data_IF_037564026974
#
_entry.id   IF_037564026974
#
_cell.length_a   1.000
_cell.length_b   1.000
_cell.length_c   1.000
_cell.angle_alpha   90.00
_cell.angle_beta   90.00
_cell.angle_gamma   90.00
#
_symmetry.space_group_name_H-M   'P 1'
#
loop_
_entity.id
_entity.type
_entity.pdbx_description
1 polymer ?
#
# COMPACT_ATOMS: atom_id res chain seq x y z
N UNK A 1 -19.87 49.50 20.55
CA UNK A 1 -19.15 48.18 20.58
C UNK A 1 -18.52 47.94 19.23
N UNK A 2 -17.28 47.99 19.51
CA UNK A 2 -15.76 48.12 18.56
C UNK A 2 -15.02 47.25 18.15
N UNK A 3 -14.58 46.40 17.74
CA UNK A 3 -14.10 45.60 17.55
C UNK A 3 -12.53 45.80 17.64
N UNK A 4 -11.30 44.88 18.28
CA UNK A 4 -10.21 45.57 17.84
C UNK A 4 -9.54 45.58 16.60
N UNK A 5 -8.38 46.08 16.64
CA UNK A 5 -7.57 46.62 15.24
C UNK A 5 -6.49 45.55 15.74
N UNK A 6 -6.10 44.41 14.64
CA UNK A 6 -4.76 44.21 14.75
C UNK A 6 -3.55 44.56 13.83
N UNK A 7 -2.62 45.27 14.55
CA UNK A 7 -1.65 45.60 13.38
C UNK A 7 -0.21 44.82 13.08
N UNK A 8 -0.29 44.39 11.96
CA UNK A 8 0.79 43.16 11.39
C UNK A 8 2.23 43.86 11.19
N UNK A 9 2.40 44.58 12.19
CA UNK A 9 3.70 45.15 11.48
C UNK A 9 5.07 44.59 12.52
N UNK A 10 4.61 43.99 13.58
CA UNK A 10 5.88 43.95 14.37
C UNK A 10 6.33 42.50 14.82
N UNK A 11 6.77 41.53 13.84
CA UNK A 11 7.28 40.36 13.43
C UNK A 11 8.00 40.27 12.35
N UNK A 12 9.27 40.69 12.13
CA UNK A 12 10.58 40.50 11.60
C UNK A 12 11.88 41.05 11.80
N UNK A 13 12.43 41.55 12.70
CA UNK A 13 13.56 41.71 12.87
C UNK A 13 14.58 40.57 13.08
N UNK A 14 15.93 40.48 11.66
CA UNK A 14 16.73 39.71 12.51
C UNK A 14 17.72 40.16 13.89
N UNK A 15 18.14 39.80 14.39
CA UNK A 15 19.10 39.70 15.03
C UNK A 15 20.72 39.40 14.93
N UNK A 16 21.53 39.99 14.36
CA UNK A 16 22.21 40.06 14.04
C UNK A 16 23.31 39.68 15.30
N UNK A 17 24.67 38.47 15.77
CA UNK A 17 25.06 37.70 16.42
C UNK A 17 26.39 38.31 16.01
N UNK A 18 27.13 38.72 16.98
CA UNK A 18 28.53 39.24 16.57
C UNK A 18 29.26 37.89 16.82
N UNK A 19 29.88 37.40 16.44
CA UNK A 19 30.95 36.62 16.55
C UNK A 19 32.32 36.44 15.82
N UNK A 20 32.92 36.74 17.48
CA UNK A 20 34.21 37.26 17.48
C UNK A 20 34.60 36.39 19.17
N UNK A 21 34.81 35.04 18.86
CA UNK A 21 35.62 35.06 20.31
C UNK A 21 37.01 33.90 19.22
N UNK A 22 37.96 34.19 19.62
CA UNK A 22 39.42 33.25 19.25
C UNK A 22 39.33 32.19 20.16
N UNK A 23 38.90 31.00 19.41
CA UNK A 23 38.48 29.71 20.32
C UNK A 23 40.41 28.99 19.99
N UNK A 24 41.26 28.33 21.09
CA UNK A 24 42.30 28.03 21.24
C UNK A 24 41.97 26.93 20.18
N UNK A 25 42.87 26.72 19.23
CA UNK A 25 43.08 25.37 18.17
C UNK A 25 43.18 24.27 19.29
N UNK A 26 42.38 23.44 19.45
CA UNK A 26 43.12 22.44 20.38
C UNK A 26 43.82 20.90 19.46
N UNK A 27 44.51 21.07 20.20
CA UNK A 27 45.76 19.75 19.69
C UNK A 27 45.12 18.70 18.82
N UNK A 28 45.52 18.45 17.57
CA UNK A 28 45.24 17.61 16.64
C UNK A 28 45.42 15.98 17.53
N UNK A 29 43.70 15.46 17.82
CA UNK A 29 43.91 13.81 18.29
C UNK A 29 44.67 12.55 16.82
N UNK A 30 45.04 12.02 17.33
CA UNK A 30 45.90 11.22 17.01
C UNK A 30 44.68 10.29 16.42
N UNK A 31 44.83 10.31 14.99
CA UNK A 31 44.14 9.25 13.90
C UNK A 31 44.16 8.07 15.01
N UNK A 32 43.06 7.39 15.53
CA UNK A 32 43.22 5.49 15.55
C UNK A 32 43.66 5.24 14.26
N UNK A 33 44.46 4.56 14.01
CA UNK A 33 44.73 3.48 13.12
C UNK A 33 43.59 2.48 12.74
N UNK A 34 43.37 2.68 11.38
CA UNK A 34 42.18 1.71 10.68
C UNK A 34 41.96 0.58 11.32
N UNK A 35 41.19 0.32 12.24
CA UNK A 35 41.02 -1.20 12.99
C UNK A 35 40.17 -2.08 11.44
N UNK A 36 40.85 -2.85 10.89
CA UNK A 36 40.44 -3.50 10.20
C UNK A 36 38.83 -3.90 10.21
N UNK A 37 38.39 -3.56 9.93
CA UNK A 37 36.63 -4.17 9.89
C UNK A 37 36.83 -5.47 9.79
N UNK A 38 35.99 -5.48 10.73
CA UNK A 38 35.10 -7.24 11.17
C UNK A 38 35.25 -7.84 10.13
N UNK A 39 35.60 -9.03 9.65
CA UNK A 39 35.27 -9.61 8.72
C UNK A 39 33.15 -9.39 9.28
N UNK A 40 32.65 -9.69 8.22
CA UNK A 40 31.33 -9.45 8.23
C UNK A 40 30.79 -11.01 8.30
N UNK A 41 30.98 -12.10 8.98
CA UNK A 41 30.33 -13.24 9.15
C UNK A 41 29.61 -13.37 7.55
N UNK A 42 30.35 -14.29 6.90
CA UNK A 42 29.23 -14.73 5.19
C UNK A 42 28.57 -15.47 5.48
N UNK A 43 27.61 -15.14 6.34
CA UNK A 43 26.34 -16.20 6.59
C UNK A 43 25.54 -15.87 5.15
N UNK A 44 25.24 -16.52 4.64
CA UNK A 44 24.60 -17.03 2.92
C UNK A 44 22.79 -15.76 3.53
N UNK A 45 22.60 -15.01 3.26
CA UNK A 45 21.55 -14.34 3.18
C UNK A 45 20.40 -14.89 2.71
N UNK A 46 19.47 -15.78 3.73
CA UNK A 46 18.24 -16.18 3.09
C UNK A 46 17.30 -15.78 2.00
N UNK A 47 17.14 -16.31 0.87
CA UNK A 47 16.91 -15.21 -0.41
C UNK A 47 15.48 -14.93 0.12
N UNK A 48 15.26 -13.46 0.38
CA UNK A 48 14.19 -12.47 0.90
C UNK A 48 12.79 -13.03 0.38
N UNK A 49 12.37 -13.50 1.05
CA UNK A 49 10.50 -13.97 -0.29
C UNK A 49 9.61 -13.01 0.04
N UNK A 50 9.67 -11.85 -1.15
CA UNK A 50 9.29 -10.60 -1.14
C UNK A 50 7.35 -10.80 -1.39
N UNK A 51 7.01 -11.76 -1.50
CA UNK A 51 5.62 -12.60 -1.69
C UNK A 51 5.47 -13.92 -0.40
N UNK A 52 4.26 -13.48 0.20
CA UNK A 52 3.69 -14.05 1.28
C UNK A 52 1.83 -14.17 1.18
N UNK A 53 2.11 -15.49 1.15
CA UNK A 53 0.57 -16.09 1.18
C UNK A 53 0.14 -16.25 2.63
N UNK A 54 -0.94 -15.77 2.95
CA UNK A 54 -1.55 -15.90 4.34
C UNK A 54 -2.68 -16.62 4.34
N UNK A 55 -2.90 -17.55 4.94
CA UNK A 55 -1.51 -18.87 5.51
C UNK A 55 -1.24 -19.25 4.25
N UNK A 56 0.41 -20.04 4.24
CA UNK A 56 1.34 -19.97 3.02
C UNK A 56 0.79 -21.25 2.24
N UNK A 57 -0.07 -22.77 2.90
CA UNK A 57 -0.58 -23.36 3.03
C UNK A 57 -1.88 -23.21 1.78
N UNK A 58 -2.20 -21.93 1.78
CA UNK A 58 -3.81 -21.95 0.87
C UNK A 58 -3.10 -21.09 -0.74
N UNK A 59 -1.70 -20.74 -0.20
CA UNK A 59 -1.02 -20.30 -1.77
C UNK A 59 -1.74 -21.05 -3.24
N UNK A 60 -1.74 -22.73 -3.33
CA UNK A 60 -1.93 -23.21 -4.64
C UNK A 60 -3.90 -22.66 -4.80
N UNK A 61 -4.17 -23.02 -3.77
CA UNK A 61 -5.81 -23.02 -3.78
C UNK A 61 -6.44 -21.33 -3.95
N UNK A 62 -5.46 -20.74 -3.87
CA UNK A 62 -5.93 -18.85 -3.63
C UNK A 62 -5.32 -18.46 -5.34
N UNK A 63 -4.48 -18.93 -5.52
CA UNK A 63 -4.13 -19.10 -7.22
C UNK A 63 -5.01 -19.18 -8.55
N UNK A 64 -5.96 -20.26 -7.50
CA UNK A 64 -6.50 -21.77 -8.96
C UNK A 64 -7.78 -20.31 -8.81
N UNK A 65 -7.98 -19.60 -7.88
CA UNK A 65 -9.34 -19.00 -7.50
C UNK A 65 -9.86 -17.63 -8.79
N UNK A 66 -11.25 -18.39 -9.64
CA UNK A 66 -11.45 -17.42 -10.73
C UNK A 66 -12.13 -15.96 -10.16
N UNK A 67 -11.47 -14.75 -11.46
CA UNK A 67 -11.33 -13.14 -10.71
C UNK A 67 -13.10 -12.99 -11.41
N UNK A 68 -14.16 -12.43 -10.50
CA UNK A 68 -15.02 -11.64 -10.76
C UNK A 68 -14.73 -9.98 -11.33
N UNK A 69 -13.60 -9.54 -10.29
CA UNK A 69 -13.58 -8.17 -10.15
C UNK A 69 -12.38 -8.08 -9.43
N UNK A 70 -12.17 -6.83 -9.69
CA UNK A 70 -10.42 -6.38 -9.07
C UNK A 70 -11.22 -4.80 -8.36
N UNK A 71 -11.26 -4.77 -7.09
CA UNK A 71 -11.27 -3.44 -6.25
C UNK A 71 -9.86 -3.29 -6.00
N UNK A 72 -9.63 -1.47 -6.42
CA UNK A 72 -9.38 -0.67 -5.79
C UNK A 72 -9.77 0.16 -4.47
N UNK A 73 -8.67 -0.10 -3.17
CA UNK A 73 -9.85 0.07 -2.04
C UNK A 73 -8.70 1.35 -1.27
N UNK A 74 -9.43 2.47 -1.02
CA UNK A 74 -8.51 3.11 -0.03
C UNK A 74 -8.92 3.35 1.01
N UNK A 75 -8.15 2.76 2.56
CA UNK A 75 -8.41 3.22 3.73
C UNK A 75 -7.91 3.92 4.78
N UNK A 76 -8.34 4.56 5.44
CA UNK A 76 -8.22 5.03 6.33
C UNK A 76 -6.75 4.97 6.93
N UNK A 77 -5.59 5.48 7.71
CA UNK A 77 -4.18 4.80 8.19
C UNK A 77 -4.75 5.54 9.56
N UNK A 78 -5.25 5.03 10.63
CA UNK A 78 -5.57 5.36 11.83
C UNK A 78 -4.85 6.38 12.68
N UNK A 79 -3.54 6.44 12.43
CA UNK A 79 -2.59 7.32 13.15
C UNK A 79 -1.75 8.35 11.73
N UNK A 80 -2.52 9.81 11.91
CA UNK A 80 -1.59 10.74 11.29
C UNK A 80 -0.22 11.11 11.39
N UNK A 81 0.57 10.34 10.96
CA UNK A 81 2.51 11.30 11.04
C UNK A 81 2.66 12.20 10.18
N UNK A 82 2.72 13.13 11.82
CA UNK A 82 3.39 14.47 11.43
C UNK A 82 2.14 15.09 11.14
N UNK A 83 0.77 14.61 11.93
CA UNK A 83 -0.51 15.51 11.50
C UNK A 83 -0.62 15.59 10.50
N UNK A 84 -0.49 14.91 9.03
CA UNK A 84 -0.71 14.40 7.88
C UNK A 84 -1.58 12.84 8.25
N UNK A 85 -2.93 12.92 7.72
CA UNK A 85 -3.79 11.68 7.38
C UNK A 85 -2.92 10.69 5.98
N UNK A 86 -2.67 9.49 6.19
CA UNK A 86 -2.20 8.97 5.07
C UNK A 86 -3.31 8.02 4.88
N UNK A 87 -3.39 8.15 3.47
CA UNK A 87 -4.15 6.67 2.78
C UNK A 87 -3.45 5.61 2.51
N UNK A 88 -3.76 4.26 2.92
CA UNK A 88 -3.54 3.14 2.56
C UNK A 88 -4.09 2.57 1.43
N UNK A 89 -3.67 1.95 0.29
CA UNK A 89 -4.24 1.73 -0.95
C UNK A 89 -3.86 0.05 -0.74
N UNK A 90 -4.65 -0.81 -1.08
CA UNK A 90 -4.97 -2.37 -1.71
C UNK A 90 -5.82 -2.39 -2.89
N UNK A 91 -5.26 -4.06 -3.57
CA UNK A 91 -5.91 -4.48 -4.24
C UNK A 91 -7.13 -5.21 -3.53
N UNK A 92 -8.31 -5.58 -4.22
CA UNK A 92 -9.07 -6.39 -3.31
C UNK A 92 -9.30 -7.28 -4.44
N UNK A 93 -9.55 -9.06 -5.06
CA UNK A 93 -9.26 -9.66 -6.23
C UNK A 93 -11.11 -10.33 -5.62
N UNK A 94 -12.21 -9.74 -6.07
CA UNK A 94 -13.23 -10.65 -5.54
C UNK A 94 -13.48 -12.19 -6.34
N UNK A 95 -13.52 -12.96 -5.89
CA UNK A 95 -13.82 -14.50 -6.15
C UNK A 95 -15.01 -15.17 -5.90
N UNK A 96 -15.65 -14.12 -5.81
CA UNK A 96 -17.22 -15.05 -5.53
C UNK A 96 -18.21 -14.98 -3.92
N UNK A 97 -19.14 -15.10 -3.45
CA UNK A 97 -19.39 -15.08 -2.12
C UNK A 97 -19.23 -14.54 -0.92
N UNK A 98 -18.58 -13.40 -1.37
CA UNK A 98 -18.22 -12.20 -0.12
C UNK A 98 -16.76 -12.40 -0.22
N UNK A 99 -16.39 -13.36 -0.56
CA UNK A 99 -15.21 -13.70 -0.67
C UNK A 99 -13.82 -13.22 -1.40
N UNK A 100 -12.74 -12.06 -0.70
CA UNK A 100 -11.77 -11.54 -1.18
C UNK A 100 -10.36 -11.94 -1.14
N UNK A 101 -9.54 -11.71 -2.17
CA UNK A 101 -8.18 -12.14 -1.91
C UNK A 101 -7.36 -10.50 -1.77
N UNK A 102 -6.71 -10.32 -0.93
CA UNK A 102 -6.16 -8.81 0.01
C UNK A 102 -4.77 -8.88 -1.07
N UNK A 103 -4.61 -8.26 -1.79
CA UNK A 103 -3.26 -8.01 -1.89
C UNK A 103 -2.67 -6.38 -2.04
N UNK A 104 -1.64 -6.67 -1.22
CA UNK A 104 -0.86 -5.66 -0.47
C UNK A 104 -0.01 -5.23 -0.26
N UNK A 105 0.86 -4.16 -0.81
CA UNK A 105 2.38 -3.74 -0.68
C UNK A 105 2.19 -3.16 0.65
N UNK A 106 3.21 -3.99 1.78
CA UNK A 106 3.51 -3.14 3.36
C UNK A 106 5.43 -2.62 3.28
N UNK A 107 5.31 -1.68 3.42
CA UNK A 107 6.88 -1.14 3.74
C UNK A 107 7.11 -2.40 4.88
N UNK A 108 8.28 -2.88 4.60
CA UNK A 108 8.65 -3.60 5.70
C UNK A 108 9.00 -2.45 6.69
N UNK A 109 9.39 -2.92 8.12
CA UNK A 109 10.04 -2.38 8.90
C UNK A 109 11.33 -3.18 9.71
N UNK A 110 11.85 -3.93 9.23
CA UNK A 110 12.90 -4.98 9.46
C UNK A 110 14.01 -4.22 9.08
N UNK A 111 14.77 -3.80 9.83
CA UNK A 111 16.22 -2.41 9.26
C UNK A 111 17.31 -3.57 8.66
N UNK A 112 17.48 -4.81 8.54
CA UNK A 112 18.07 -5.54 7.95
C UNK A 112 17.97 -5.53 6.41
N UNK A 113 16.28 -4.52 5.76
CA UNK A 113 15.49 -4.76 4.23
C UNK A 113 16.23 -3.34 3.91
N UNK A 114 17.24 -2.78 4.40
CA UNK A 114 17.75 -1.27 3.94
C UNK A 114 19.12 -1.77 2.72
N UNK A 115 18.46 -1.52 1.89
CA UNK A 115 19.42 -1.65 0.60
C UNK A 115 19.84 -0.05 0.64
N UNK A 116 21.36 0.15 -0.12
CA UNK A 116 21.47 1.42 -0.50
C UNK A 116 20.35 2.55 -1.42
N UNK A 117 19.42 1.88 -1.60
CA UNK A 117 18.75 2.39 -2.18
C UNK A 117 17.44 2.91 -1.87
N UNK A 118 17.04 2.30 -0.35
CA UNK A 118 15.43 2.27 0.01
C UNK A 118 15.27 1.01 1.46
N UNK A 119 14.27 1.14 1.23
CA UNK A 119 13.30 0.00 1.96
C UNK A 119 12.61 -1.10 1.13
N UNK A 120 12.91 -2.22 1.22
CA UNK A 120 12.08 -3.16 0.22
C UNK A 120 10.73 -3.02 0.78
N UNK A 121 9.95 -3.62 -0.03
CA UNK A 121 8.44 -3.96 0.08
C UNK A 121 7.98 -5.72 -0.25
N UNK A 122 7.20 -5.91 0.84
CA UNK A 122 6.70 -7.15 0.80
C UNK A 122 5.59 -7.18 0.30
N UNK A 123 4.96 -7.98 -0.72
CA UNK A 123 3.78 -8.15 -1.06
C UNK A 123 3.18 -8.85 -0.18
N UNK A 124 2.01 -9.26 0.14
CA UNK A 124 1.23 -9.80 1.48
C UNK A 124 -0.18 -10.23 0.54
N UNK A 125 -0.23 -11.88 0.31
CA UNK A 125 -1.50 -12.00 -0.60
C UNK A 125 -2.75 -12.97 0.71
N UNK A 126 -3.94 -12.45 0.78
CA UNK A 126 -4.62 -13.35 2.18
C UNK A 126 -5.93 -13.02 1.70
N UNK A 127 -6.66 -14.22 1.87
CA UNK A 127 -7.95 -14.50 1.63
C UNK A 127 -8.76 -13.26 3.43
N UNK A 128 -9.92 -12.87 2.71
CA UNK A 128 -10.54 -12.40 3.41
C UNK A 128 -12.23 -12.11 3.02
N UNK A 129 -12.96 -11.24 4.10
CA UNK A 129 -14.56 -10.87 3.95
C UNK A 129 -14.56 -9.69 3.83
N UNK A 130 -15.69 -9.15 3.16
CA UNK A 130 -16.44 -7.85 3.07
C UNK A 130 -16.55 -6.94 4.50
N UNK A 131 -16.19 -7.26 5.54
CA UNK A 131 -15.66 -6.98 7.12
C UNK A 131 -14.67 -5.93 6.97
N UNK A 132 -13.42 -6.14 6.14
CA UNK A 132 -12.35 -5.61 5.93
C UNK A 132 -13.00 -4.37 4.78
N UNK A 133 -13.64 -4.15 4.62
CA UNK A 133 -14.17 -2.74 3.88
C UNK A 133 -14.68 -1.39 4.85
N UNK A 134 -14.55 -1.71 5.91
CA UNK A 134 -15.29 -0.85 6.99
C UNK A 134 -14.84 0.53 7.56
N UNK A 135 -13.19 0.57 7.12
CA UNK A 135 -12.58 1.26 7.05
C UNK A 135 -12.16 1.76 6.09
N UNK A 136 -13.23 1.68 4.97
CA UNK A 136 -12.79 1.57 3.09
C UNK A 136 -13.59 2.87 2.79
N UNK A 137 -12.78 4.23 2.90
CA UNK A 137 -12.93 5.61 2.50
C UNK A 137 -13.66 5.72 1.07
N UNK A 138 -13.17 4.82 0.58
CA UNK A 138 -13.32 4.51 -1.44
C UNK A 138 -13.00 3.30 -1.93
N UNK A 139 -13.82 2.92 -2.66
CA UNK A 139 -14.09 1.01 -3.54
C UNK A 139 -14.24 1.64 -4.59
N UNK A 140 -13.32 1.39 -5.73
CA UNK A 140 -12.97 1.67 -7.30
C UNK A 140 -13.16 0.57 -7.82
N UNK A 141 -14.13 -0.17 -8.27
CA UNK A 141 -14.26 -1.44 -9.13
C UNK A 141 -13.83 -1.60 -10.64
N UNK A 142 -13.13 -2.36 -11.20
CA UNK A 142 -12.36 -2.44 -12.16
C UNK A 142 -12.56 -3.82 -12.64
N UNK A 143 -13.30 -3.89 -13.85
CA UNK A 143 -13.67 -4.86 -14.63
C UNK A 143 -12.56 -5.86 -15.46
N UNK A 144 -12.83 -7.42 -14.71
CA UNK A 144 -11.50 -7.68 -15.74
C UNK A 144 -11.62 -9.01 -16.48
N UNK A 145 -10.92 -9.77 -17.08
CA UNK A 145 -11.43 -10.97 -18.24
C UNK A 145 -11.81 -11.75 -17.21
N UNK A 146 -13.06 -12.00 -17.69
CA UNK A 146 -14.00 -13.11 -17.26
C UNK A 146 -13.17 -14.41 -17.06
N UNK A 147 -12.25 -14.91 -17.74
CA UNK A 147 -11.07 -16.08 -17.69
C UNK A 147 -10.19 -15.93 -16.52
N UNK A 148 -9.93 -14.69 -16.16
CA UNK A 148 -8.70 -13.96 -15.09
C UNK A 148 -9.02 -14.95 -13.78
N UNK A 149 -7.44 -15.14 -13.47
CA UNK A 149 -7.52 -16.30 -11.96
C UNK A 149 -6.63 -15.29 -11.08
N UNK A 150 -6.87 -15.54 -9.95
CA UNK A 150 -5.67 -14.89 -8.93
C UNK A 150 -4.43 -15.06 -9.37
N UNK A 151 -3.82 -16.30 -9.87
CA UNK A 151 -2.32 -16.44 -10.39
C UNK A 151 -2.36 -15.44 -11.87
N UNK A 152 -3.08 -15.27 -12.32
CA UNK A 152 -2.61 -14.34 -13.32
C UNK A 152 -2.04 -12.61 -12.77
N UNK A 153 -3.21 -12.43 -12.19
CA UNK A 153 -3.09 -11.08 -11.37
C UNK A 153 -1.08 -10.99 -10.49
N UNK A 154 -1.10 -12.40 -9.77
CA UNK A 154 0.07 -12.46 -9.36
C UNK A 154 1.14 -12.37 -10.25
N UNK A 155 1.08 -13.63 -11.23
CA UNK A 155 2.34 -13.60 -12.01
C UNK A 155 2.86 -12.35 -13.11
N UNK A 156 1.78 -11.39 -13.30
CA UNK A 156 2.03 -10.23 -13.88
C UNK A 156 2.55 -9.16 -12.79
N UNK A 157 2.21 -9.70 -11.98
CA UNK A 157 3.55 -8.67 -10.57
C UNK A 157 4.64 -8.87 -10.59
N UNK A 158 4.92 -10.85 -10.73
CA UNK A 158 6.15 -11.47 -10.30
C UNK A 158 7.11 -11.19 -11.47
N UNK A 159 6.19 -11.67 -12.84
CA UNK A 159 7.48 -11.50 -13.96
C UNK A 159 7.81 -10.11 -14.25
N UNK A 160 6.83 -8.96 -13.89
CA UNK A 160 7.43 -7.65 -13.87
C UNK A 160 8.67 -7.10 -13.25
N UNK A 161 8.53 -8.09 -11.81
CA UNK A 161 9.41 -7.67 -11.00
C UNK A 161 9.02 -6.72 -9.72
N UNK A 162 7.69 -6.18 -10.30
CA UNK A 162 6.84 -4.96 -9.00
C UNK A 162 6.85 -6.27 -7.80
N UNK A 163 6.92 -6.94 -7.47
CA UNK A 163 6.64 -7.69 -5.77
C UNK A 163 8.23 -6.93 -5.18
N UNK A 164 9.33 -6.81 -6.01
CA UNK A 164 10.64 -6.39 -5.48
C UNK A 164 10.44 -4.74 -5.22
N UNK A 165 9.76 -4.42 -5.22
CA UNK A 165 9.63 -2.96 -4.96
C UNK A 165 10.37 -2.58 -3.55
N UNK A 166 11.04 -1.48 -3.63
CA UNK A 166 11.78 -0.46 -2.80
C UNK A 166 11.42 0.85 -2.69
N UNK A 167 10.65 1.02 -1.56
CA UNK A 167 10.46 2.55 -1.15
C UNK A 167 12.12 3.47 -1.34
N UNK A 168 12.23 4.19 -2.35
CA UNK A 168 12.84 5.31 -2.48
C UNK A 168 12.95 6.23 -1.54
N UNK A 169 14.05 7.36 -1.53
CA UNK A 169 14.48 8.55 -0.43
C UNK A 169 13.09 9.73 -1.45
N UNK A 170 13.17 9.35 -2.70
CA UNK A 170 12.58 10.38 -3.78
C UNK A 170 11.08 9.65 -3.69
N UNK A 171 10.33 9.37 -2.53
CA UNK A 171 8.98 9.75 -2.37
C UNK A 171 8.41 8.46 -3.15
N UNK A 172 8.61 7.78 -4.00
CA UNK A 172 8.00 6.80 -4.56
C UNK A 172 7.34 5.88 -3.62
N UNK A 173 6.27 6.01 -3.32
CA UNK A 173 5.19 5.76 -2.05
C UNK A 173 4.18 4.95 -2.67
N UNK A 174 3.77 3.73 -2.32
CA UNK A 174 3.05 2.74 -2.54
C UNK A 174 2.12 3.03 -3.12
N UNK A 175 1.29 4.53 -3.40
CA UNK A 175 0.65 4.77 -4.66
C UNK A 175 1.03 4.80 -6.08
N UNK A 176 2.60 5.22 -5.66
CA UNK A 176 3.20 4.82 -7.61
C UNK A 176 3.29 3.56 -7.66
N UNK A 177 3.76 2.38 -6.98
CA UNK A 177 3.20 1.34 -7.38
C UNK A 177 1.61 0.59 -7.83
N UNK A 178 0.67 1.18 -7.17
CA UNK A 178 -0.55 0.83 -7.56
C UNK A 178 -0.77 1.20 -8.96
N UNK A 179 -0.26 2.66 -9.29
CA UNK A 179 -0.54 3.45 -10.50
C UNK A 179 -0.30 2.24 -11.88
N UNK A 180 1.43 1.98 -11.14
CA UNK A 180 2.33 0.94 -12.52
C UNK A 180 1.49 -0.19 -12.42
N UNK A 181 0.89 -0.88 -11.13
CA UNK A 181 0.15 -2.16 -11.12
C UNK A 181 -1.16 -2.13 -12.47
N UNK A 182 -1.64 -0.95 -12.21
CA UNK A 182 -2.91 -0.77 -13.21
C UNK A 182 -2.47 -0.78 -14.21
N UNK A 183 -1.55 -0.45 -15.03
CA UNK A 183 -0.93 -0.56 -16.47
C UNK A 183 -0.40 -1.46 -16.92
N UNK A 184 -0.05 -2.13 -15.77
CA UNK A 184 0.29 -3.58 -16.01
C UNK A 184 -0.35 -4.82 -15.87
N UNK A 185 -1.71 -4.41 -15.39
CA UNK A 185 -2.71 -5.34 -15.50
C UNK A 185 -3.21 -5.23 -16.74
N UNK A 186 -3.36 -4.10 -17.05
CA UNK A 186 -4.67 -3.57 -18.32
C UNK A 186 -3.04 -4.19 -19.54
N UNK A 187 -2.14 -4.08 -19.49
CA UNK A 187 -1.29 -4.03 -20.54
C UNK A 187 -1.01 -6.00 -20.76
N UNK A 188 -1.59 -6.63 -19.60
CA UNK A 188 -1.25 -8.04 -19.83
C UNK A 188 -2.44 -8.80 -19.73
N UNK A 189 -3.96 -7.67 -20.16
CA UNK A 189 -5.20 -8.37 -20.63
C UNK A 189 -6.00 -8.63 -19.34
N UNK A 190 -5.80 -8.87 -18.19
CA UNK A 190 -6.33 -9.17 -16.97
C UNK A 190 -7.45 -8.06 -16.82
N UNK A 191 -6.70 -6.59 -16.97
CA UNK A 191 -8.40 -5.52 -16.98
C UNK A 191 -8.18 -5.29 -18.65
N UNK A 192 -9.59 -5.47 -18.88
CA UNK A 192 -10.10 -5.19 -19.77
C UNK A 192 -11.27 -4.43 -20.16
N UNK A 193 -11.34 -3.27 -19.31
CA UNK A 193 -11.43 -1.75 -19.55
C UNK A 193 -10.94 -1.31 -19.53
N UNK A 194 -10.48 -0.01 -20.69
CA UNK A 194 -9.39 0.75 -20.38
C UNK A 194 -9.92 2.15 -19.77
N UNK A 195 -11.63 2.40 -19.94
CA UNK A 195 -12.10 3.26 -18.98
C UNK A 195 -12.02 3.00 -17.49
N UNK A 196 -12.00 2.38 -17.05
CA UNK A 196 -12.01 1.76 -15.55
C UNK A 196 -10.20 1.73 -15.12
N UNK A 197 -9.70 1.21 -16.09
CA UNK A 197 -8.01 1.90 -15.38
C UNK A 197 -7.52 2.89 -15.64
N UNK A 198 -8.01 4.26 -16.49
CA UNK A 198 -7.90 5.17 -16.36
C UNK A 198 -8.39 5.98 -14.96
N UNK A 199 -9.75 5.42 -14.91
CA UNK A 199 -10.62 6.40 -13.88
C UNK A 199 -9.78 5.74 -12.85
N UNK A 200 -9.24 4.27 -12.64
CA UNK A 200 -8.42 4.01 -11.37
C UNK A 200 -7.30 4.70 -11.14
N UNK A 201 -6.18 5.09 -12.06
CA UNK A 201 -5.25 6.10 -12.13
C UNK A 201 -5.75 7.69 -11.48
N UNK A 202 -6.70 7.98 -12.26
CA UNK A 202 -7.38 9.42 -11.57
C UNK A 202 -7.65 9.26 -10.38
N UNK A 203 -8.17 8.25 -9.34
CA UNK A 203 -8.77 8.57 -8.37
C UNK A 203 -6.88 8.12 -7.69
N UNK A 204 -6.15 7.52 -8.05
CA UNK A 204 -4.86 7.27 -7.01
C UNK A 204 -4.14 9.07 -7.26
N UNK A 205 -4.25 9.34 -8.30
CA UNK A 205 -3.84 11.22 -8.37
C UNK A 205 -4.60 12.01 -7.40
N UNK A 206 -5.47 11.86 -6.91
CA UNK A 206 -6.07 12.77 -5.87
C UNK A 206 -5.15 12.50 -4.45
N UNK A 207 -5.22 13.87 -4.10
CA UNK A 207 -4.67 14.07 -2.92
C UNK A 207 -5.94 13.82 -1.46
N UNK A 208 -5.56 12.71 -0.78
CA UNK A 208 -6.28 12.30 0.64
C UNK A 208 -7.19 13.48 0.96
N UNK A 209 -6.78 14.68 0.97
CA UNK A 209 -7.44 15.39 1.53
C UNK A 209 -8.56 16.29 0.55
N UNK A 210 -8.36 15.87 -0.87
CA UNK A 210 -9.56 16.12 -1.88
C UNK A 210 -10.42 14.39 -1.92
N UNK A 211 -9.99 13.16 -1.07
CA UNK A 211 -10.71 12.05 -1.49
C UNK A 211 -12.27 12.52 -0.45
N UNK A 212 -12.15 13.34 0.53
CA UNK A 212 -13.18 13.85 1.66
C UNK A 212 -14.18 14.50 1.33
N UNK A 213 -14.04 14.83 0.06
CA UNK A 213 -15.47 15.38 -0.61
C UNK A 213 -16.84 14.51 -0.64
N UNK A 214 -17.28 14.84 0.44
CA UNK A 214 -19.04 14.67 0.47
C UNK A 214 -19.52 13.43 -0.18
N UNK A 215 -20.56 12.95 0.89
CA UNK A 215 -21.95 11.95 0.81
C UNK A 215 -22.14 13.11 -0.28
N UNK A 216 -22.22 12.92 -1.68
CA UNK A 216 -23.24 13.85 -2.39
C UNK A 216 -21.84 14.14 -3.97
N UNK A 217 -22.63 12.86 -4.85
CA UNK A 217 -22.13 12.68 -5.96
C UNK A 217 -21.48 11.31 -6.15
N UNK A 218 -22.50 9.99 -6.25
CA UNK A 218 -22.71 8.52 -6.12
C UNK A 218 -21.38 8.16 -7.12
N UNK A 219 -20.67 7.38 -6.05
CA UNK A 219 -19.90 6.33 -6.08
C UNK A 219 -21.08 5.07 -5.55
N UNK A 220 -21.36 4.12 -5.71
CA UNK A 220 -22.34 3.22 -4.91
C UNK A 220 -22.36 3.07 -3.85
N UNK A 221 -22.89 3.68 -2.62
CA UNK A 221 -23.32 3.43 -1.64
C UNK A 221 -22.39 2.47 -0.67
N UNK A 222 -21.71 2.24 0.26
CA UNK A 222 -21.28 1.44 1.29
C UNK A 222 -22.39 0.58 1.09
N UNK A 223 -23.84 0.93 1.86
CA UNK A 223 -25.08 0.59 2.74
C UNK A 223 -25.34 -0.88 1.62
N UNK A 224 -25.30 -0.69 0.15
CA UNK A 224 -25.46 -2.58 -0.70
C UNK A 224 -24.10 -3.47 -0.21
N UNK A 225 -22.96 -2.99 0.17
CA UNK A 225 -21.97 -3.69 0.24
C UNK A 225 -22.06 -4.79 1.62
N UNK A 226 -22.32 -3.71 2.89
CA UNK A 226 -22.81 -4.42 4.26
C UNK A 226 -24.06 -4.84 4.45
N UNK A 227 -24.88 -4.44 3.49
CA UNK A 227 -26.50 -5.29 4.24
C UNK A 227 -26.39 -6.73 5.00
N UNK A 228 -26.85 -6.75 6.07
CA UNK A 228 -27.13 -7.97 6.93
C UNK A 228 -26.39 -9.30 7.16
N UNK A 229 -25.17 -8.93 7.46
CA UNK A 229 -24.91 -10.44 8.38
C UNK A 229 -25.07 -9.99 9.92
N UNK A 230 -25.79 -10.51 10.79
CA UNK A 230 -25.35 -10.62 12.38
C UNK A 230 -24.00 -11.10 12.62
N UNK A 231 -23.74 -10.82 13.73
CA UNK A 231 -22.46 -11.05 14.35
C UNK A 231 -22.03 -12.59 14.63
N UNK A 232 -21.37 -13.22 13.80
CA UNK A 232 -21.02 -14.45 14.24
C UNK A 232 -19.59 -14.78 14.99
N UNK A 233 -19.32 -15.73 15.39
CA UNK A 233 -17.68 -15.58 16.36
C UNK A 233 -17.50 -16.53 15.49
N UNK A 234 -16.07 -16.34 15.68
CA UNK A 234 -15.15 -16.45 14.60
C UNK A 234 -14.08 -18.63 15.19
N UNK A 235 -14.79 -18.86 13.36
CA UNK A 235 -14.14 -19.93 12.96
C UNK A 235 -13.94 -19.68 10.98
N UNK A 236 -12.45 -19.75 10.88
CA UNK A 236 -12.53 -19.74 9.33
C UNK A 236 -12.99 -21.22 9.26
N UNK A 237 -13.82 -21.41 8.21
CA UNK A 237 -14.43 -22.11 7.27
C UNK A 237 -13.33 -22.34 6.15
N UNK A 238 -12.78 -23.13 6.11
CA UNK A 238 -12.13 -24.44 4.95
C UNK A 238 -13.33 -24.06 3.93
N UNK A 239 -12.57 -22.90 2.62
CA UNK A 239 -13.10 -22.73 1.46
C UNK A 239 -14.07 -23.83 0.93
N UNK A 240 -15.14 -23.91 1.50
CA UNK A 240 -15.57 -25.36 0.41
C UNK A 240 -15.88 -24.75 -0.58
N UNK A 241 -14.92 -24.86 -1.71
CA UNK A 241 -15.62 -24.74 -3.42
C UNK A 241 -16.67 -26.13 -3.78
N UNK A 242 -17.96 -25.41 -3.85
CA UNK A 242 -18.57 -26.41 -4.18
C UNK A 242 -18.36 -26.31 -5.70
N UNK A 243 -18.53 -27.98 -6.17
CA UNK A 243 -17.78 -27.89 -7.67
C UNK A 243 -19.99 -28.25 -7.67
N UNK A 244 -20.13 -27.50 -8.84
CA UNK A 244 -21.35 -27.73 -9.72
C UNK A 244 -20.94 -28.52 -10.75
N UNK A 245 -20.86 -29.79 -10.44
CA UNK A 245 -21.00 -30.96 -12.14
C UNK A 245 -22.42 -30.44 -12.38
N UNK A 246 -22.60 -29.68 -13.83
CA UNK A 246 -23.69 -30.11 -14.21
C UNK A 246 -23.14 -31.24 -15.43
N UNK A 247 -24.41 -32.33 -15.31
CA UNK A 247 -24.84 -33.30 -16.13
C UNK A 247 -24.96 -32.84 -17.60
#
# INVERSE_FOLDING_TARGET
MSAPNFNLQDMFLPQEIPFDFPMPIPATPHLPTPTTPAFYDDKPETPFEHIMFVPMADEPQIRSLPIRDLLLVAHDVPEPVHGQTRSSWSFYISVGGNIYIAVSLLKTINHSLFTPHGRRGALIVHATTSNHFRDAQQIYRISVHPRATVNDVINAIVRSGRHRFEFDANGRGARGWFLDTIDLFHANGVITNVADAAKASEVLHLEWSRLNFGISGTPWSLSRLCAKSPPSRKTFTKIHVQQHRQQ
#
